data_IF_529803201283
#
_entry.id   IF_529803201283
#
_cell.length_a   1.000
_cell.length_b   1.000
_cell.length_c   1.000
_cell.angle_alpha   90.00
_cell.angle_beta   90.00
_cell.angle_gamma   90.00
#
_symmetry.space_group_name_H-M   'P 1'
#
loop_
_entity.id
_entity.type
_entity.pdbx_description
1 polymer ?
#
# COMPACT_ATOMS: atom_id res chain seq x y z
N UNK A 1 -0.47 20.21 0.74
CA UNK A 1 -0.83 20.32 -0.71
C UNK A 1 -0.88 19.12 -1.20
N UNK A 2 -1.26 19.14 -2.72
CA UNK A 2 -1.09 18.17 -3.34
C UNK A 2 -0.04 16.84 -3.61
N UNK A 3 0.84 17.60 -3.55
CA UNK A 3 2.39 16.85 -3.76
C UNK A 3 2.59 16.38 -2.77
N UNK A 4 2.17 16.69 -1.15
CA UNK A 4 2.61 15.87 -0.34
C UNK A 4 1.96 14.33 -0.32
N UNK A 5 1.19 14.05 -0.76
CA UNK A 5 -0.20 12.65 -1.24
C UNK A 5 0.61 12.33 -2.35
N UNK A 6 0.86 12.77 -3.32
CA UNK A 6 1.23 11.62 -4.44
C UNK A 6 2.61 11.31 -4.17
N UNK A 7 3.33 12.64 -3.44
CA UNK A 7 4.99 11.96 -2.56
C UNK A 7 4.67 10.62 -2.03
N UNK A 8 4.17 10.26 -0.98
CA UNK A 8 3.59 9.27 -0.63
C UNK A 8 2.96 7.78 -1.76
N UNK A 9 2.13 7.93 -1.96
CA UNK A 9 1.93 7.33 -3.32
C UNK A 9 2.63 6.43 -4.25
N UNK A 10 3.97 7.44 -4.82
CA UNK A 10 4.91 7.16 -5.79
C UNK A 10 6.09 6.74 -4.51
N UNK A 11 5.98 6.71 -3.83
CA UNK A 11 6.95 6.12 -2.61
C UNK A 11 6.54 4.36 -2.49
N UNK A 12 5.19 4.28 -1.97
CA UNK A 12 4.52 3.16 -2.11
C UNK A 12 4.77 2.31 -3.31
N UNK A 13 4.45 2.58 -4.94
CA UNK A 13 5.05 1.87 -6.28
C UNK A 13 6.38 1.88 -5.79
N UNK A 14 7.14 2.47 -5.42
CA UNK A 14 8.93 1.84 -5.63
C UNK A 14 9.03 1.02 -4.52
N UNK A 15 8.38 0.69 -3.07
CA UNK A 15 8.61 -0.49 -2.67
C UNK A 15 7.60 -1.90 -3.19
N UNK A 16 7.25 -1.85 -3.69
CA UNK A 16 5.76 -2.37 -4.68
C UNK A 16 6.84 -3.21 -5.40
N UNK A 17 7.50 -2.63 -5.86
CA UNK A 17 8.43 -2.72 -7.33
C UNK A 17 9.44 -3.42 -6.60
N UNK A 18 10.00 -2.71 -5.56
CA UNK A 18 11.71 -3.91 -4.72
C UNK A 18 11.03 -4.82 -4.28
N UNK A 19 10.00 -5.22 -4.10
CA UNK A 19 8.92 -6.34 -3.43
C UNK A 19 8.81 -7.50 -4.58
N UNK A 20 8.33 -7.04 -5.35
CA UNK A 20 8.58 -7.52 -6.82
C UNK A 20 7.30 -8.22 -6.11
N UNK A 21 7.87 -9.98 -6.50
CA UNK A 21 7.01 -11.36 -6.48
C UNK A 21 6.33 -11.40 -4.74
N UNK A 22 7.35 -10.77 -4.29
CA UNK A 22 6.43 -11.05 -2.64
C UNK A 22 5.60 -9.64 -2.21
N UNK A 23 5.57 -8.87 -2.65
CA UNK A 23 5.01 -7.88 -2.36
C UNK A 23 3.27 -8.47 -2.13
N UNK A 24 2.66 -8.13 -1.20
CA UNK A 24 1.06 -8.32 -0.58
C UNK A 24 0.06 -7.15 -0.52
N UNK A 25 -0.88 -7.30 -0.98
CA UNK A 25 -1.80 -6.37 -1.16
C UNK A 25 -3.03 -6.95 -0.22
N UNK A 26 -3.33 -6.84 0.87
CA UNK A 26 -4.20 -7.66 1.96
C UNK A 26 -5.50 -7.57 1.30
N UNK A 27 -6.08 -5.84 0.78
CA UNK A 27 -7.45 -5.50 0.41
C UNK A 27 -7.97 -5.26 1.48
N UNK A 28 -9.39 -6.12 1.44
CA UNK A 28 -10.22 -6.54 2.54
C UNK A 28 -9.80 -6.85 3.58
N UNK A 29 -8.95 -7.91 4.05
CA UNK A 29 -8.16 -8.87 5.06
C UNK A 29 -7.52 -7.82 5.57
N UNK A 30 -6.69 -6.86 5.02
CA UNK A 30 -6.29 -5.77 5.73
C UNK A 30 -7.40 -4.95 7.15
N UNK A 31 -8.50 -5.37 7.09
CA UNK A 31 -9.36 -5.27 7.91
C UNK A 31 -9.42 -6.23 9.13
N UNK A 32 -8.53 -6.77 9.25
CA UNK A 32 -8.55 -7.85 11.04
C UNK A 32 -9.22 -7.52 11.71
N UNK A 33 -9.85 -6.48 12.22
CA UNK A 33 -10.52 -5.90 13.53
C UNK A 33 -11.38 -5.80 13.29
N UNK A 34 -12.42 -6.08 12.51
CA UNK A 34 -13.73 -5.81 11.56
C UNK A 34 -14.28 -7.05 12.04
N UNK A 35 -15.10 -7.15 13.11
CA UNK A 35 -16.06 -8.42 13.41
C UNK A 35 -17.46 -7.86 13.12
N UNK A 36 -18.08 -8.89 12.18
CA UNK A 36 -19.84 -8.82 11.88
C UNK A 36 -20.53 -9.06 12.71
#
# INVERSE_FOLDING_TARGET
SRTDRIVKYNQLLRIEDELGEIAVYDGVKSFYNIKR
#
